data_IF_416615567733
#
_entry.id   IF_416615567733
#
_cell.length_a   1.000
_cell.length_b   1.000
_cell.length_c   1.000
_cell.angle_alpha   90.00
_cell.angle_beta   90.00
_cell.angle_gamma   90.00
#
_symmetry.space_group_name_H-M   'P 1'
#
loop_
_entity.id
_entity.type
_entity.pdbx_description
1 polymer ?
#
# COMPACT_ATOMS: atom_id res chain seq x y z
N UNK A 1 -4.25 -68.05 56.20
CA UNK A 1 -4.88 -68.18 55.01
C UNK A 1 -4.78 -67.33 54.16
N UNK A 2 -3.98 -67.10 52.88
CA UNK A 2 -3.99 -67.28 51.80
C UNK A 2 -5.00 -66.09 50.94
N UNK A 3 -4.53 -65.05 50.22
CA UNK A 3 -4.16 -65.48 49.21
C UNK A 3 -3.67 -64.69 48.41
N UNK A 4 -2.63 -64.35 47.67
CA UNK A 4 -1.74 -63.44 46.63
C UNK A 4 -2.80 -63.42 45.52
N UNK A 5 -3.07 -62.09 44.89
CA UNK A 5 -3.20 -62.14 43.65
C UNK A 5 -2.94 -60.63 43.19
N UNK A 6 -1.45 -60.87 42.39
CA UNK A 6 -0.83 -60.03 41.88
C UNK A 6 -1.48 -59.74 40.44
N UNK A 7 -2.05 -58.28 40.53
CA UNK A 7 -2.89 -57.61 39.32
C UNK A 7 -1.86 -56.69 38.54
N UNK A 8 -0.92 -57.19 37.46
CA UNK A 8 0.16 -56.32 36.72
C UNK A 8 -0.88 -55.39 35.64
N UNK A 9 -0.82 -54.12 36.29
CA UNK A 9 -1.37 -52.79 36.01
C UNK A 9 -0.37 -52.67 34.43
N UNK A 10 -0.53 -53.07 33.59
CA UNK A 10 0.35 -52.48 32.26
C UNK A 10 -0.55 -51.02 31.91
N UNK A 11 0.47 -50.26 32.55
CA UNK A 11 0.14 -48.76 31.79
C UNK A 11 0.71 -48.99 30.04
N UNK A 12 -0.79 -48.31 29.71
CA UNK A 12 -0.61 -48.00 28.38
C UNK A 12 -0.21 -46.82 28.27
N UNK A 13 0.76 -46.27 27.67
CA UNK A 13 1.44 -44.75 27.49
C UNK A 13 0.59 -44.03 25.99
N UNK A 14 -0.51 -43.02 26.71
CA UNK A 14 -0.62 -42.06 25.19
C UNK A 14 0.15 -41.79 24.50
N UNK A 15 -0.15 -42.24 22.99
CA UNK A 15 0.94 -41.85 21.86
C UNK A 15 0.62 -40.10 21.40
N UNK A 16 1.60 -39.59 22.25
CA UNK A 16 1.26 -38.15 21.70
C UNK A 16 1.54 -37.74 19.98
N UNK A 17 0.19 -37.53 19.36
CA UNK A 17 0.50 -36.81 17.98
C UNK A 17 0.92 -35.80 18.08
N UNK A 18 2.50 -35.65 18.03
CA UNK A 18 2.95 -34.09 17.07
C UNK A 18 2.41 -33.63 16.18
N UNK A 19 0.94 -33.20 16.32
CA UNK A 19 1.14 -32.08 14.88
C UNK A 19 1.84 -31.10 14.52
N UNK A 20 2.64 -31.59 13.77
CA UNK A 20 3.12 -30.63 12.93
C UNK A 20 2.41 -29.33 12.42
N UNK A 21 2.50 -28.37 12.69
CA UNK A 21 1.58 -27.12 12.59
C UNK A 21 2.67 -26.88 11.23
N UNK A 22 2.54 -27.24 10.02
CA UNK A 22 3.16 -26.50 8.99
C UNK A 22 3.10 -25.21 8.85
N UNK A 23 3.70 -24.20 8.63
CA UNK A 23 4.11 -22.93 8.79
C UNK A 23 4.18 -23.11 7.01
N UNK A 24 3.54 -22.40 6.96
CA UNK A 24 3.14 -22.13 5.01
C UNK A 24 3.90 -20.65 5.33
N UNK A 25 4.45 -20.63 4.75
CA UNK A 25 5.38 -18.61 4.24
C UNK A 25 3.94 -18.13 3.27
N UNK A 26 3.78 -17.13 3.95
CA UNK A 26 2.44 -16.30 3.18
C UNK A 26 3.77 -15.58 2.76
N UNK A 27 3.35 -16.45 1.41
CA UNK A 27 3.85 -15.80 -0.01
C UNK A 27 3.14 -14.24 -0.32
N UNK A 28 3.71 -12.96 0.32
CA UNK A 28 3.30 -11.91 -0.32
C UNK A 28 3.92 -11.93 -1.31
N UNK A 29 3.02 -12.60 -2.79
CA UNK A 29 2.59 -12.17 -3.69
C UNK A 29 3.07 -11.01 -4.39
N UNK A 30 3.88 -10.83 -5.29
CA UNK A 30 4.40 -9.44 -5.79
C UNK A 30 3.48 -9.15 -6.95
N UNK A 31 3.48 -7.55 -7.34
CA UNK A 31 2.54 -7.15 -8.16
C UNK A 31 3.07 -8.08 -9.62
N UNK A 32 2.38 -8.30 -10.24
CA UNK A 32 2.91 -8.66 -11.76
C UNK A 32 3.51 -7.57 -12.92
N UNK A 33 4.40 -7.70 -13.64
CA UNK A 33 4.57 -6.30 -14.25
C UNK A 33 3.83 -5.58 -14.76
N UNK A 34 2.71 -6.11 -15.25
CA UNK A 34 1.15 -5.36 -15.97
C UNK A 34 0.37 -4.31 -14.42
N UNK A 35 0.35 -5.09 -13.21
CA UNK A 35 -0.02 -4.53 -12.20
C UNK A 35 1.19 -2.96 -11.93
N UNK A 36 2.79 -3.68 -11.38
CA UNK A 36 3.32 -2.51 -11.59
C UNK A 36 3.27 -1.14 -12.29
N UNK A 37 3.13 -1.48 -13.82
CA UNK A 37 3.33 -0.60 -14.69
C UNK A 37 1.84 0.09 -14.65
N UNK A 38 0.78 -0.66 -14.21
CA UNK A 38 -0.46 0.39 -14.04
C UNK A 38 -0.78 0.89 -12.85
N UNK A 39 -0.06 0.81 -11.83
CA UNK A 39 -0.43 1.16 -10.57
C UNK A 39 0.79 2.75 -10.52
N UNK A 40 1.96 2.48 -11.32
CA UNK A 40 2.74 3.67 -11.80
C UNK A 40 2.04 4.72 -12.44
N UNK A 41 1.08 4.23 -13.70
CA UNK A 41 0.77 4.97 -14.30
C UNK A 41 -0.38 5.67 -14.00
N UNK A 42 -1.27 5.26 -13.20
CA UNK A 42 -2.37 5.84 -12.40
C UNK A 42 -1.59 7.22 -11.43
N UNK A 43 -0.39 7.18 -11.10
CA UNK A 43 0.11 7.90 -10.19
C UNK A 43 0.46 9.18 -10.69
N UNK A 44 1.49 9.04 -11.97
CA UNK A 44 1.67 9.45 -13.17
C UNK A 44 0.43 10.83 -14.01
N UNK A 45 -0.47 9.49 -14.06
CA UNK A 45 -1.76 10.73 -14.68
C UNK A 45 -2.44 11.80 -13.77
N UNK A 46 -2.12 11.73 -12.59
CA UNK A 46 -2.68 12.01 -11.52
C UNK A 46 -1.73 13.53 -11.38
N UNK A 47 -0.46 12.96 -11.41
CA UNK A 47 0.66 14.62 -11.01
C UNK A 47 0.30 15.06 -12.53
N UNK A 48 0.00 14.23 -13.61
CA UNK A 48 0.04 15.40 -15.03
C UNK A 48 -1.17 16.17 -15.07
N UNK A 49 -2.49 15.26 -14.52
CA UNK A 49 -3.64 16.49 -14.15
C UNK A 49 -3.60 17.59 -13.38
N UNK A 50 -2.95 17.50 -11.71
CA UNK A 50 -2.57 18.77 -11.02
C UNK A 50 -1.41 19.88 -11.86
N UNK A 51 -0.56 18.98 -12.70
CA UNK A 51 0.29 19.81 -13.53
C UNK A 51 -0.57 20.84 -14.53
N UNK A 52 -1.65 20.50 -15.16
CA UNK A 52 -2.35 21.27 -15.96
C UNK A 52 -3.52 21.82 -15.24
N UNK A 53 -3.54 21.94 -13.68
CA UNK A 53 -4.95 22.65 -12.77
C UNK A 53 -6.43 21.42 -13.47
N UNK A 54 -6.11 20.51 -13.97
CA UNK A 54 -7.45 19.57 -14.15
C UNK A 54 -7.95 18.59 -13.03
N UNK A 55 -8.63 19.47 -12.66
CA UNK A 55 -9.38 19.18 -11.28
C UNK A 55 -10.00 17.72 -11.26
N UNK A 56 -11.15 17.55 -12.23
CA UNK A 56 -12.00 16.51 -12.29
C UNK A 56 -11.19 14.64 -12.99
N UNK A 57 -10.15 15.38 -13.86
CA UNK A 57 -8.93 14.33 -14.13
C UNK A 57 -7.90 14.02 -12.73
N UNK A 58 -7.90 15.20 -11.72
CA UNK A 58 -7.09 14.47 -11.19
C UNK A 58 -8.08 13.74 -10.44
N UNK A 59 -9.03 14.28 -9.64
CA UNK A 59 -10.06 13.15 -8.90
C UNK A 59 -10.81 12.12 -9.39
N UNK A 60 -10.31 11.76 -10.56
CA UNK A 60 -10.98 10.53 -11.22
C UNK A 60 -10.45 9.16 -11.25
N UNK A 61 -9.07 9.85 -10.37
CA UNK A 61 -7.68 8.68 -10.29
C UNK A 61 -8.01 8.04 -8.65
N UNK A 62 -8.73 8.96 -7.97
CA UNK A 62 -8.83 8.78 -6.70
C UNK A 62 -9.83 7.45 -6.38
N UNK A 63 -9.68 6.60 -5.25
CA UNK A 63 -10.56 5.53 -4.65
C UNK A 63 -12.23 6.10 -4.31
N UNK A 64 -13.12 5.25 -4.51
CA UNK A 64 -14.70 5.76 -4.06
C UNK A 64 -14.67 6.57 -2.47
N UNK A 65 -14.04 5.38 -1.92
CA UNK A 65 -14.41 6.48 -0.36
C UNK A 65 -13.81 7.86 -0.34
N UNK A 66 -12.42 8.14 -1.18
CA UNK A 66 -11.68 9.02 -1.35
C UNK A 66 -12.64 10.14 -1.70
N UNK A 67 -12.86 9.69 -2.69
CA UNK A 67 -13.78 10.34 -3.51
C UNK A 67 -14.92 11.21 -2.89
N UNK A 68 -15.60 9.91 -1.95
CA UNK A 68 -16.76 10.66 -1.01
C UNK A 68 -16.27 11.75 0.31
N UNK A 69 -15.13 11.42 0.37
CA UNK A 69 -14.89 12.20 1.82
C UNK A 69 -14.84 13.36 0.96
N UNK A 70 -14.51 14.05 0.08
CA UNK A 70 -13.78 15.30 -0.76
C UNK A 70 -15.29 15.99 -1.83
N UNK A 71 -16.30 15.05 -1.76
CA UNK A 71 -17.49 15.46 -2.30
C UNK A 71 -17.23 16.00 -3.70
N UNK A 72 -16.22 16.58 -3.97
CA UNK A 72 -16.14 17.43 -5.37
C UNK A 72 -14.60 17.30 -5.50
N UNK A 73 -14.28 17.24 -6.99
CA UNK A 73 -13.24 17.92 -7.50
C UNK A 73 -12.66 18.95 -6.88
N UNK A 74 -13.48 19.75 -6.94
CA UNK A 74 -12.70 21.17 -6.88
C UNK A 74 -12.65 21.63 -4.81
N UNK A 75 -12.91 20.59 -4.12
CA UNK A 75 -12.81 20.38 -2.76
C UNK A 75 -11.33 19.88 -2.58
N UNK A 76 -11.25 18.69 -3.39
CA UNK A 76 -10.22 17.82 -3.94
C UNK A 76 -8.65 18.89 -4.13
N UNK A 77 -9.03 19.20 -5.37
CA UNK A 77 -8.31 20.39 -5.90
C UNK A 77 -7.21 20.97 -4.62
N UNK A 78 -8.34 21.89 -3.99
CA UNK A 78 -8.08 22.68 -3.18
C UNK A 78 -7.32 22.54 -1.95
N UNK A 79 -7.91 21.02 -0.96
CA UNK A 79 -6.75 20.60 -0.67
C UNK A 79 -5.11 19.75 -1.10
N UNK A 80 -5.25 19.52 -2.36
CA UNK A 80 -4.03 19.42 -2.64
C UNK A 80 -3.10 20.44 -2.91
N UNK A 81 -3.81 21.54 -3.35
CA UNK A 81 -3.00 22.98 -3.35
C UNK A 81 -2.58 23.79 -2.15
N UNK A 82 -3.38 23.27 -1.25
CA UNK A 82 -2.49 23.82 0.34
C UNK A 82 -2.02 23.08 0.92
N UNK A 83 -2.42 21.76 0.96
CA UNK A 83 -1.75 20.85 1.64
C UNK A 83 -0.26 19.83 1.68
N UNK A 84 -0.65 20.26 0.17
CA UNK A 84 0.81 19.10 -0.41
C UNK A 84 1.34 19.67 -1.63
N UNK A 85 1.81 20.97 -1.63
CA UNK A 85 2.00 21.86 -2.45
C UNK A 85 2.97 20.84 -3.55
N UNK A 86 4.24 20.24 -2.94
CA UNK A 86 4.89 19.70 -3.66
C UNK A 86 4.39 18.43 -4.62
N UNK A 87 2.92 17.77 -3.98
CA UNK A 87 2.67 17.33 -5.05
C UNK A 87 2.23 17.65 -6.12
N UNK A 88 1.25 19.00 -5.92
CA UNK A 88 0.55 19.75 -6.69
C UNK A 88 1.73 20.71 -7.64
N UNK A 89 2.90 20.88 -7.31
CA UNK A 89 4.12 21.21 -8.41
C UNK A 89 5.48 21.03 -7.67
N UNK A 90 5.70 19.44 -8.51
CA UNK A 90 6.67 18.88 -8.00
C UNK A 90 7.92 19.59 -8.88
N UNK A 91 9.34 20.03 -8.53
CA UNK A 91 10.14 20.54 -9.12
C UNK A 91 10.88 19.18 -9.85
N UNK A 92 10.89 18.20 -9.39
CA UNK A 92 11.15 16.52 -10.29
C UNK A 92 10.38 15.45 -9.36
N UNK A 93 10.27 14.54 -10.35
CA UNK A 93 9.77 13.20 -9.37
C UNK A 93 10.43 12.06 -10.29
N UNK A 94 10.77 11.05 -9.26
CA UNK A 94 11.36 9.64 -9.74
C UNK A 94 10.54 9.05 -8.90
N UNK A 95 10.20 8.19 -9.51
CA UNK A 95 9.07 6.63 -9.17
C UNK A 95 10.04 5.40 -8.79
N UNK A 96 10.13 4.69 -7.77
CA UNK A 96 10.39 3.94 -7.31
C UNK A 96 9.64 2.35 -7.72
N UNK A 97 9.30 1.45 -7.72
CA UNK A 97 9.45 0.32 -7.67
C UNK A 97 8.00 0.49 -7.22
N UNK A 98 6.75 0.07 -7.64
CA UNK A 98 5.68 -0.22 -7.08
C UNK A 98 5.93 -1.49 -5.93
N UNK A 99 5.07 -1.65 -4.80
CA UNK A 99 5.28 -3.06 -4.00
C UNK A 99 3.71 -3.48 -3.80
N UNK A 100 3.45 -4.97 -3.39
CA UNK A 100 2.42 -5.16 -3.15
C UNK A 100 1.85 -4.72 -1.63
N UNK A 101 0.69 -4.81 -1.39
CA UNK A 101 0.48 -4.65 0.26
C UNK A 101 -1.19 -5.34 0.49
N UNK A 102 -1.04 -7.18 0.37
CA UNK A 102 -1.93 -7.82 0.32
C UNK A 102 -2.64 -7.32 -1.26
N UNK A 103 -3.83 -7.27 -1.32
CA UNK A 103 -4.96 -6.63 -2.72
C UNK A 103 -4.57 -5.60 -3.26
N UNK A 104 -3.73 -4.32 -2.29
CA UNK A 104 -3.81 -3.11 -2.65
C UNK A 104 -2.00 -3.00 -3.08
N UNK A 105 -1.71 -1.53 -3.27
CA UNK A 105 -0.22 -1.64 -3.73
C UNK A 105 0.10 -0.19 -3.21
N UNK A 106 1.40 -0.08 -3.12
CA UNK A 106 2.42 1.08 -2.54
C UNK A 106 3.00 1.70 -3.32
N UNK A 107 2.79 2.93 -3.91
CA UNK A 107 3.89 3.51 -5.11
C UNK A 107 4.27 4.56 -4.05
N UNK A 108 5.70 4.67 -4.07
CA UNK A 108 6.76 6.01 -3.60
C UNK A 108 6.69 6.28 -4.94
N UNK A 109 6.87 7.85 -4.55
CA UNK A 109 7.71 8.81 -5.54
C UNK A 109 8.50 9.98 -4.63
N UNK A 110 9.61 9.60 -5.33
CA UNK A 110 10.71 10.69 -4.68
C UNK A 110 10.26 12.13 -4.92
N UNK A 111 10.72 13.07 -4.38
CA UNK A 111 9.95 14.45 -4.94
C UNK A 111 11.09 15.42 -4.72
N UNK A 112 11.11 16.71 -5.28
CA UNK A 112 11.91 17.89 -4.95
C UNK A 112 10.98 18.87 -4.98
N UNK A 113 10.55 20.12 -4.13
CA UNK A 113 9.71 21.25 -4.48
C UNK A 113 10.79 21.84 -5.17
N UNK A 114 10.24 23.02 -5.21
CA UNK A 114 10.98 24.44 -5.61
C UNK A 114 12.07 24.84 -5.03
N UNK A 115 11.77 24.50 -3.57
CA UNK A 115 12.22 24.96 -2.80
C UNK A 115 13.84 24.36 -2.49
N UNK A 116 14.08 23.03 -3.20
CA UNK A 116 14.91 21.61 -3.13
C UNK A 116 14.74 21.15 -2.01
N UNK A 117 13.91 21.16 -1.09
CA UNK A 117 13.50 20.19 -0.17
C UNK A 117 12.89 18.73 -0.96
N UNK A 118 13.76 18.32 -0.35
CA UNK A 118 13.97 16.43 -1.22
C UNK A 118 12.17 15.72 -0.39
N UNK A 119 11.26 15.19 -0.77
CA UNK A 119 9.74 14.43 0.09
C UNK A 119 9.76 12.88 -0.67
N UNK A 120 9.16 12.17 0.36
CA UNK A 120 9.08 11.14 0.00
C UNK A 120 7.47 10.86 -0.15
N UNK A 121 6.78 10.81 -1.42
CA UNK A 121 4.98 10.68 -1.53
C UNK A 121 5.03 9.59 -1.52
N UNK A 122 4.03 9.07 -0.74
CA UNK A 122 3.80 7.32 -0.54
C UNK A 122 2.29 7.22 -0.64
N UNK A 123 1.92 7.11 -1.91
CA UNK A 123 0.61 6.38 -2.47
C UNK A 123 0.58 4.77 -2.21
N UNK A 124 -1.34 5.07 -1.44
CA UNK A 124 -2.04 3.77 -1.36
C UNK A 124 -2.52 3.26 -2.63
N UNK A 125 -2.88 2.16 -3.09
CA UNK A 125 -3.57 2.65 -4.19
C UNK A 125 -4.42 0.79 -4.07
N UNK A 126 -5.49 0.71 -4.30
CA UNK A 126 -6.81 0.29 -4.02
C UNK A 126 -6.89 -0.57 -5.74
N UNK A 127 -6.82 -1.77 -5.51
CA UNK A 127 -7.58 -2.46 -7.00
C UNK A 127 -9.63 -2.30 -7.10
N UNK A 128 -9.24 -2.04 -7.88
CA UNK A 128 -11.00 -1.96 -7.95
C UNK A 128 -11.58 -3.51 -8.62
N UNK A 129 -13.05 -3.71 -8.39
CA UNK A 129 -13.73 -4.86 -9.06
C UNK A 129 -13.19 -5.46 -10.61
N UNK A 130 -13.21 -4.10 -11.17
CA UNK A 130 -12.93 -3.86 -12.66
C UNK A 130 -11.48 -4.19 -13.18
N UNK A 131 -10.65 -4.60 -12.19
CA UNK A 131 -9.05 -4.65 -12.19
C UNK A 131 -8.09 -3.03 -12.08
N UNK A 132 -9.08 -2.36 -12.51
CA UNK A 132 -8.44 -0.91 -12.43
C UNK A 132 -7.93 -0.85 -11.28
N UNK A 133 -6.96 -0.27 -11.08
CA UNK A 133 -6.38 0.91 -9.62
C UNK A 133 -6.63 2.19 -9.74
N UNK A 134 -6.82 2.31 -8.38
CA UNK A 134 -7.32 4.39 -8.00
C UNK A 134 -6.46 4.41 -6.54
N UNK A 135 -5.88 5.73 -6.35
CA UNK A 135 -5.57 6.29 -5.32
C UNK A 135 -6.40 6.09 -4.00
N UNK A 136 -5.59 5.33 -3.20
CA UNK A 136 -6.71 5.63 -1.54
C UNK A 136 -6.29 6.77 -0.68
N UNK A 137 -5.19 7.10 -1.17
CA UNK A 137 -4.55 8.40 0.00
C UNK A 137 -2.82 8.14 -0.82
N UNK A 138 -2.25 9.40 0.11
CA UNK A 138 -0.89 10.05 -0.16
C UNK A 138 -0.54 10.17 1.37
N UNK A 139 0.77 10.05 1.93
CA UNK A 139 1.18 10.70 2.82
C UNK A 139 2.74 11.08 2.65
N UNK A 140 2.95 12.21 2.95
CA UNK A 140 4.35 12.93 2.69
C UNK A 140 5.32 12.72 3.94
N UNK A 141 6.33 12.27 3.53
CA UNK A 141 7.24 12.33 4.18
C UNK A 141 8.93 13.61 3.96
N UNK A 142 9.12 14.26 4.67
CA UNK A 142 9.87 14.80 4.49
C UNK A 142 11.09 13.79 4.72
N UNK A 143 12.24 13.91 3.57
CA UNK A 143 13.71 13.04 3.83
C UNK A 143 14.84 13.92 4.12
N UNK A 144 15.88 14.17 5.09
CA UNK A 144 16.31 14.67 5.44
C UNK A 144 17.88 14.68 5.34
N UNK A 145 17.95 13.04 4.93
CA UNK A 145 18.64 12.33 4.42
C UNK A 145 19.68 12.28 3.53
N UNK A 146 18.80 13.64 2.33
CA UNK A 146 19.76 13.20 1.04
C UNK A 146 20.33 14.84 0.94
N UNK A 147 20.37 15.71 1.90
CA UNK A 147 21.05 17.13 2.08
C UNK A 147 22.81 16.94 2.66
N UNK A 148 23.84 16.26 1.96
CA UNK A 148 25.08 16.76 2.32
C UNK A 148 25.72 16.25 0.87
#
# INVERSE_FOLDING_TARGET
>A
MTTLFNRLHRWALPLALLASQAFMPVHSESLSAKDEKAVQTVVQNQLAAFAKDDADKAFSFAAPELRKTFGSSSAFMAMVKSGYPVVYRPASVTFLKPESAGDDAVQRVQMLDSGGTSWLAVYSLQRQKDKTWRIGGCVLVENRNLAT
#
